data_IF_613740069658
#
_entry.id   IF_613740069658
#
_cell.length_a   1.000
_cell.length_b   1.000
_cell.length_c   1.000
_cell.angle_alpha   90.00
_cell.angle_beta   90.00
_cell.angle_gamma   90.00
#
_symmetry.space_group_name_H-M   'P 1'
#
loop_
_entity.id
_entity.type
_entity.pdbx_description
1 polymer ?
#
# COMPACT_ATOMS: atom_id res chain seq x y z
N UNK A 1 15.81 0.19 24.94
CA UNK A 1 15.77 1.52 24.26
C UNK A 1 13.60 1.96 24.51
N UNK A 2 13.17 2.79 25.37
CA UNK A 2 12.03 3.14 25.80
C UNK A 2 10.99 3.72 24.68
N UNK A 3 9.67 3.03 24.39
CA UNK A 3 8.56 3.19 23.38
C UNK A 3 8.72 4.38 23.31
N UNK A 4 8.74 5.81 24.05
CA UNK A 4 8.64 7.37 23.91
C UNK A 4 10.60 7.96 23.18
N UNK A 5 11.48 7.01 23.49
CA UNK A 5 12.82 7.07 22.66
C UNK A 5 12.07 6.64 21.28
N UNK A 6 11.98 5.09 21.20
CA UNK A 6 11.65 4.87 19.36
C UNK A 6 10.69 6.09 18.81
N UNK A 7 9.45 6.66 19.35
CA UNK A 7 8.85 7.12 19.04
C UNK A 7 9.62 8.78 18.50
N UNK A 8 10.43 9.35 19.23
CA UNK A 8 11.09 10.58 19.08
C UNK A 8 12.20 10.45 17.90
N UNK A 9 12.67 8.93 17.73
CA UNK A 9 13.89 8.70 16.51
C UNK A 9 12.84 8.22 15.65
N UNK A 10 11.98 7.66 15.15
CA UNK A 10 11.01 7.60 14.55
C UNK A 10 10.50 9.23 13.55
N UNK A 11 9.96 9.74 14.43
CA UNK A 11 10.08 11.49 13.95
C UNK A 11 10.92 12.51 14.14
N UNK A 12 12.26 12.12 14.28
CA UNK A 12 13.77 12.68 14.24
C UNK A 12 13.74 12.02 12.54
N UNK A 13 13.97 10.78 12.29
CA UNK A 13 14.56 10.38 10.73
C UNK A 13 13.08 10.71 9.92
N UNK A 14 12.24 11.03 10.20
CA UNK A 14 11.12 11.12 9.41
C UNK A 14 11.57 13.05 8.81
N UNK A 15 11.65 13.60 9.22
CA UNK A 15 12.18 14.80 9.07
C UNK A 15 13.37 15.29 8.69
N UNK A 16 14.19 14.22 8.75
CA UNK A 16 15.49 14.48 7.93
C UNK A 16 15.08 14.05 6.80
N UNK A 17 14.50 12.59 6.85
CA UNK A 17 14.13 12.44 5.31
C UNK A 17 13.28 13.34 4.58
N UNK A 18 12.35 14.02 5.07
CA UNK A 18 11.59 15.04 4.33
C UNK A 18 12.58 15.96 3.91
N UNK A 19 13.38 16.37 4.41
CA UNK A 19 14.04 17.41 4.29
C UNK A 19 15.43 16.73 2.90
N UNK A 20 16.00 16.02 3.10
CA UNK A 20 16.52 15.12 1.79
C UNK A 20 15.68 15.08 0.25
N UNK A 21 14.49 14.39 0.64
CA UNK A 21 13.65 14.31 -0.27
C UNK A 21 13.02 15.95 -1.13
N UNK A 22 13.02 16.76 -0.45
CA UNK A 22 12.19 18.04 -0.41
C UNK A 22 13.54 18.80 -1.71
N UNK A 23 14.98 18.26 -1.44
CA UNK A 23 16.17 19.02 -2.03
C UNK A 23 16.34 18.40 -3.76
N UNK A 24 15.59 17.17 -3.51
CA UNK A 24 15.37 17.16 -4.70
C UNK A 24 14.20 16.78 -5.73
N UNK A 25 13.24 17.64 -5.12
CA UNK A 25 11.72 17.43 -5.73
C UNK A 25 11.20 16.13 -5.38
N UNK A 26 11.52 16.03 -4.71
CA UNK A 26 10.88 14.38 -4.11
C UNK A 26 10.04 14.23 -2.98
N UNK A 27 8.84 13.12 -2.67
CA UNK A 27 8.57 13.54 -1.22
C UNK A 27 8.56 11.92 -0.91
N UNK A 28 7.86 11.55 -0.01
CA UNK A 28 8.52 10.56 0.96
C UNK A 28 6.90 10.29 1.79
N UNK A 29 6.89 8.97 1.71
CA UNK A 29 5.99 8.85 2.85
C UNK A 29 6.17 7.44 3.69
N UNK A 30 5.13 7.20 4.62
CA UNK A 30 5.12 5.66 5.66
C UNK A 30 6.14 6.31 7.12
N UNK A 31 7.13 6.05 7.71
CA UNK A 31 7.89 5.80 8.44
C UNK A 31 6.83 5.78 10.22
N UNK A 32 6.69 4.45 9.89
CA UNK A 32 5.97 3.46 11.19
C UNK A 32 6.98 2.62 11.22
N UNK A 33 6.72 2.27 12.59
CA UNK A 33 7.97 1.27 13.14
C UNK A 33 7.33 0.34 12.78
N UNK A 34 8.12 -0.93 12.51
CA UNK A 34 8.34 -2.64 13.07
C UNK A 34 9.23 -3.06 13.66
N UNK A 35 8.58 -4.54 13.84
CA UNK A 35 9.86 -5.77 14.44
C UNK A 35 10.63 -5.09 15.37
N UNK A 36 9.60 -4.23 16.24
CA UNK A 36 9.83 -3.11 17.83
C UNK A 36 10.50 -4.52 18.55
N UNK A 37 12.05 -4.15 19.04
CA UNK A 37 12.62 -5.24 20.10
C UNK A 37 13.09 -3.79 21.07
N UNK A 38 12.30 -3.52 21.85
CA UNK A 38 12.73 -2.57 23.31
C UNK A 38 14.26 -2.88 23.63
N UNK A 39 14.67 -4.19 23.67
CA UNK A 39 16.37 -4.40 24.02
C UNK A 39 17.77 -3.93 23.13
N UNK A 40 17.10 -4.23 21.67
CA UNK A 40 17.77 -4.15 20.91
C UNK A 40 17.75 -2.99 19.19
N UNK A 41 16.55 -3.60 18.93
CA UNK A 41 16.28 -2.45 17.73
C UNK A 41 14.85 -2.64 17.49
N UNK A 42 14.78 -1.56 16.26
CA UNK A 42 12.94 -1.40 15.39
C UNK A 42 13.67 -1.20 14.04
N UNK A 43 12.41 -1.65 13.30
CA UNK A 43 12.78 -1.32 11.70
C UNK A 43 11.87 -0.36 11.49
N UNK A 44 12.07 0.39 10.48
CA UNK A 44 11.61 1.62 9.77
C UNK A 44 11.69 1.78 8.47
N UNK A 45 10.37 1.67 8.12
CA UNK A 45 10.16 1.96 6.66
C UNK A 45 10.21 3.29 5.60
N UNK A 46 11.05 3.91 5.11
CA UNK A 46 10.51 4.96 4.23
C UNK A 46 10.20 4.62 2.70
N UNK A 47 9.49 5.34 2.11
CA UNK A 47 8.90 5.34 0.35
C UNK A 47 8.92 6.51 -0.28
N UNK A 48 10.15 6.78 -0.46
CA UNK A 48 10.67 8.31 -1.55
C UNK A 48 9.96 7.85 -3.00
N UNK A 49 9.58 8.74 -3.35
CA UNK A 49 9.47 9.39 -4.58
C UNK A 49 8.76 10.43 -5.47
N UNK A 50 8.11 10.28 -7.15
CA UNK A 50 7.69 11.66 -7.39
C UNK A 50 6.90 12.24 -7.07
N UNK A 51 6.49 13.39 -6.44
CA UNK A 51 5.48 13.59 -5.96
C UNK A 51 4.07 13.79 -7.42
N UNK A 52 2.70 13.23 -7.05
CA UNK A 52 1.60 13.72 -7.58
C UNK A 52 1.33 15.02 -7.20
N UNK A 53 0.29 15.82 -8.48
CA UNK A 53 -0.64 17.13 -8.18
C UNK A 53 -0.48 16.98 -6.64
N UNK A 54 -1.50 15.67 -6.36
CA UNK A 54 -2.34 15.53 -5.36
C UNK A 54 -1.26 15.70 -3.58
N UNK A 55 -0.28 15.62 -4.21
CA UNK A 55 1.12 15.45 -2.81
C UNK A 55 0.95 13.67 -3.01
N UNK A 56 0.69 12.79 -3.12
CA UNK A 56 1.14 10.94 -2.89
C UNK A 56 2.20 10.72 -4.15
N UNK A 57 2.69 9.36 -4.01
CA UNK A 57 4.08 9.27 -4.35
C UNK A 57 3.49 8.14 -5.88
N UNK A 58 3.78 8.83 -6.93
CA UNK A 58 3.75 8.22 -8.40
C UNK A 58 3.42 6.78 -7.99
N UNK A 59 2.44 5.63 -8.48
CA UNK A 59 2.67 4.50 -9.12
C UNK A 59 2.67 4.21 -10.13
N UNK A 60 2.88 4.30 -10.87
CA UNK A 60 2.71 3.32 -12.16
C UNK A 60 1.55 2.06 -12.05
N UNK A 61 1.86 1.25 -10.95
CA UNK A 61 0.90 0.45 -11.07
C UNK A 61 -0.47 1.10 -10.98
N UNK A 62 -0.50 1.85 -9.72
CA UNK A 62 -1.67 2.97 -9.49
C UNK A 62 -2.67 3.08 -10.76
N UNK A 63 -1.45 4.00 -11.43
CA UNK A 63 -1.92 4.61 -12.55
C UNK A 63 -2.48 3.85 -14.02
N UNK A 64 -1.68 2.44 -14.18
CA UNK A 64 -2.58 0.83 -14.86
C UNK A 64 -3.85 1.04 -14.43
N UNK A 65 -3.70 0.64 -12.90
CA UNK A 65 -5.19 0.14 -11.92
C UNK A 65 -5.97 1.17 -12.77
N UNK A 66 -6.11 2.11 -12.34
CA UNK A 66 -7.50 3.04 -12.61
C UNK A 66 -7.61 3.14 -14.39
N UNK A 67 -7.10 2.92 -15.25
CA UNK A 67 -7.84 2.71 -16.54
C UNK A 67 -8.04 1.60 -16.74
N UNK A 68 -7.28 0.45 -15.79
CA UNK A 68 -8.01 -1.11 -16.36
C UNK A 68 -9.06 -1.26 -15.80
N UNK A 69 -9.39 -0.68 -14.23
CA UNK A 69 -10.58 -1.27 -13.41
C UNK A 69 -11.48 -1.39 -14.07
N UNK A 70 -12.31 -0.36 -14.75
CA UNK A 70 -13.52 -0.89 -15.37
C UNK A 70 -13.96 -2.09 -16.34
N UNK A 71 -12.59 -2.33 -17.24
CA UNK A 71 -12.70 -3.22 -17.58
C UNK A 71 -12.77 -4.75 -17.06
N UNK A 72 -12.60 -4.93 -15.81
CA UNK A 72 -12.26 -6.05 -15.09
C UNK A 72 -13.94 -5.78 -14.29
N UNK A 73 -14.61 -4.84 -13.99
CA UNK A 73 -15.72 -4.41 -13.33
C UNK A 73 -15.65 -4.08 -12.10
N UNK A 74 -14.31 -3.12 -11.90
CA UNK A 74 -14.00 -2.78 -10.60
C UNK A 74 -13.94 -1.06 -10.97
N UNK A 75 -13.86 -0.10 -9.71
CA UNK A 75 -13.87 1.37 -9.85
C UNK A 75 -12.31 1.47 -10.08
N UNK A 76 -12.06 2.69 -10.40
CA UNK A 76 -10.63 3.14 -10.24
C UNK A 76 -10.31 3.37 -9.14
N UNK A 77 -11.07 4.11 -7.98
CA UNK A 77 -10.73 3.97 -6.42
C UNK A 77 -10.75 2.91 -5.87
N UNK A 78 -10.88 1.75 -6.46
CA UNK A 78 -10.80 0.40 -5.79
C UNK A 78 -9.24 -0.15 -5.59
N UNK A 79 -8.44 0.66 -6.28
CA UNK A 79 -6.55 0.73 -6.09
C UNK A 79 -6.62 0.94 -4.53
N UNK A 80 -6.39 0.09 -3.49
CA UNK A 80 -6.05 0.26 -1.94
C UNK A 80 -7.25 -0.54 -1.41
N UNK A 81 -8.43 -0.54 -1.49
CA UNK A 81 -9.19 -1.03 -0.98
C UNK A 81 -9.16 -2.57 -0.55
N UNK A 82 -9.65 -3.00 0.49
CA UNK A 82 -9.63 -3.56 1.30
C UNK A 82 -11.30 -4.84 0.94
N UNK A 83 -10.93 -6.16 0.81
CA UNK A 83 -12.10 -6.76 0.43
C UNK A 83 -11.57 -8.09 1.84
N UNK A 84 -12.47 -8.92 2.17
CA UNK A 84 -12.15 -10.29 2.91
C UNK A 84 -12.68 -11.42 1.62
N UNK A 85 -11.69 -12.63 2.13
CA UNK A 85 -11.99 -13.51 1.41
C UNK A 85 -11.66 -14.93 2.53
N UNK A 86 -12.50 -15.81 2.63
CA UNK A 86 -12.47 -16.97 4.45
C UNK A 86 -12.05 -15.62 5.18
N UNK A 87 -11.54 -16.15 5.81
CA UNK A 87 -10.88 -15.27 7.03
C UNK A 87 -9.97 -14.33 7.40
N UNK A 88 -9.26 -13.86 6.13
CA UNK A 88 -8.10 -12.88 5.79
C UNK A 88 -8.75 -11.52 4.93
N UNK A 89 -8.00 -10.68 5.50
CA UNK A 89 -8.14 -9.63 4.66
C UNK A 89 -7.31 -9.46 3.63
N UNK A 90 -7.40 -8.98 2.56
CA UNK A 90 -6.42 -8.38 1.19
C UNK A 90 -6.51 -7.34 1.00
N UNK A 91 -5.80 -6.32 0.85
CA UNK A 91 -5.71 -5.00 -0.04
C UNK A 91 -5.42 -5.05 -1.41
N UNK A 92 -6.15 -4.68 -2.99
CA UNK A 92 -6.01 -4.83 -3.89
C UNK A 92 -4.90 -3.89 -4.35
N UNK A 93 -3.69 -4.37 -4.70
CA UNK A 93 -2.58 -3.32 -4.98
C UNK A 93 -2.44 -3.37 -6.99
N UNK A 94 -2.75 -4.68 -7.66
CA UNK A 94 -2.51 -3.87 -9.11
C UNK A 94 -3.71 -4.63 -9.59
N UNK A 95 -3.55 -4.52 -11.37
CA UNK A 95 -4.82 -5.36 -12.39
C UNK A 95 -3.34 -5.94 -13.19
N UNK A 96 -3.02 -7.28 -13.61
CA UNK A 96 -2.50 -7.28 -14.88
C UNK A 96 -3.09 -8.15 -15.50
N UNK A 97 -3.43 -7.40 -17.20
CA UNK A 97 -4.29 -8.05 -17.98
C UNK A 97 -3.74 -9.37 -18.79
N UNK A 98 -2.26 -9.74 -18.99
CA UNK A 98 -1.62 -10.68 -19.13
C UNK A 98 -2.26 -12.01 -18.41
N UNK A 99 -2.68 -12.02 -17.24
CA UNK A 99 -3.23 -13.05 -16.47
C UNK A 99 -4.76 -13.02 -16.67
N UNK A 100 -5.81 -13.48 -17.58
CA UNK A 100 -6.71 -13.93 -17.85
C UNK A 100 -7.80 -14.39 -16.67
N UNK A 101 -6.70 -15.53 -15.98
CA UNK A 101 -7.63 -16.34 -15.05
C UNK A 101 -7.72 -15.73 -13.98
N UNK A 102 -6.54 -14.83 -13.08
CA UNK A 102 -5.96 -14.27 -12.39
C UNK A 102 -5.78 -12.75 -12.24
N UNK A 103 -6.60 -11.88 -12.94
CA UNK A 103 -5.83 -10.52 -13.05
C UNK A 103 -5.54 -9.40 -12.24
N UNK A 104 -5.99 -9.39 -10.97
CA UNK A 104 -6.33 -8.88 -9.61
C UNK A 104 -5.31 -9.28 -8.88
N UNK A 105 -4.13 -8.58 -8.54
CA UNK A 105 -3.00 -8.49 -7.31
C UNK A 105 -3.25 -8.10 -5.96
N UNK A 106 -3.29 -8.92 -4.83
CA UNK A 106 -3.81 -7.95 -3.86
C UNK A 106 -2.99 -8.76 -2.81
N UNK A 107 -2.69 -7.85 -1.40
CA UNK A 107 -1.82 -8.03 -0.56
C UNK A 107 -2.91 -8.45 0.55
N UNK A 108 -1.81 -9.45 1.75
CA UNK A 108 -2.53 -10.23 2.63
C UNK A 108 -2.32 -8.91 3.68
N UNK A 109 -3.10 -8.53 4.43
CA UNK A 109 -2.86 -7.12 5.31
C UNK A 109 -1.90 -6.97 6.86
N UNK A 110 -2.11 -8.64 6.73
CA UNK A 110 -1.36 -9.51 8.24
C UNK A 110 -0.04 -9.58 8.04
N UNK A 111 0.28 -9.86 6.71
CA UNK A 111 2.20 -10.35 6.66
C UNK A 111 2.24 -9.60 5.44
N UNK A 112 1.78 -8.64 4.46
CA UNK A 112 1.66 -8.16 3.64
C UNK A 112 2.05 -9.27 1.93
N UNK A 113 2.03 -10.47 2.21
CA UNK A 113 1.90 -11.78 1.36
C UNK A 113 1.23 -11.57 0.42
N UNK A 114 1.63 -11.56 -0.81
CA UNK A 114 0.88 -11.32 -2.20
C UNK A 114 -0.19 -12.16 -2.82
N UNK A 115 -1.43 -12.33 -3.40
CA UNK A 115 -2.17 -13.01 -3.88
C UNK A 115 -2.53 -12.83 -5.24
N UNK A 116 -3.33 -13.32 -6.02
CA UNK A 116 -4.00 -13.01 -7.25
C UNK A 116 -5.37 -14.03 -7.59
N UNK A 117 -6.18 -13.14 -7.46
CA UNK A 117 -7.36 -13.25 -7.34
C UNK A 117 -8.59 -13.10 -8.95
N UNK A 118 -9.48 -13.99 -9.16
CA UNK A 118 -10.24 -13.63 -10.33
C UNK A 118 -11.09 -12.53 -10.16
N UNK A 119 -11.34 -11.27 -11.23
CA UNK A 119 -11.86 -9.64 -11.08
C UNK A 119 -13.08 -9.98 -10.69
N UNK A 120 -14.14 -11.16 -10.89
CA UNK A 120 -15.61 -11.56 -10.74
C UNK A 120 -15.43 -11.91 -9.52
N UNK A 121 -14.75 -12.60 -8.67
CA UNK A 121 -14.61 -13.12 -6.86
C UNK A 121 -14.34 -11.59 -5.96
N UNK A 122 -13.51 -10.61 -6.56
CA UNK A 122 -12.84 -9.29 -6.06
C UNK A 122 -14.29 -8.29 -5.89
N UNK A 123 -15.19 -8.40 -6.92
CA UNK A 123 -16.17 -7.17 -7.20
C UNK A 123 -17.09 -7.66 -6.26
N UNK A 124 -17.50 -9.27 -6.65
CA UNK A 124 -17.96 -9.98 -5.28
C UNK A 124 -18.17 -9.64 -3.87
N UNK A 125 -16.80 -9.44 -3.34
CA UNK A 125 -16.84 -9.43 -1.90
C UNK A 125 -16.46 -8.11 -1.71
N UNK A 126 -15.85 -7.01 -2.44
CA UNK A 126 -16.10 -5.38 -2.42
C UNK A 126 -18.01 -5.41 -2.10
N UNK A 127 -18.50 -5.61 -3.01
CA UNK A 127 -19.89 -5.61 -2.32
C UNK A 127 -20.31 -6.05 -1.23
N UNK A 128 -20.34 -7.01 -0.74
CA UNK A 128 -20.23 -8.38 0.59
C UNK A 128 -19.64 -7.01 1.87
N UNK A 129 -18.98 -6.74 1.70
CA UNK A 129 -17.84 -5.73 2.70
C UNK A 129 -18.42 -4.23 2.63
N UNK A 130 -19.80 -3.68 2.13
CA UNK A 130 -19.83 -2.48 2.26
C UNK A 130 -21.43 -3.00 2.75
N UNK A 131 -21.63 -4.24 3.60
CA UNK A 131 -23.29 -3.84 4.35
C UNK A 131 -22.84 -3.97 5.59
#
# INVERSE_FOLDING_TARGET
MTPELCDRLRRDMMTACLAVAETHGLTVEGGDLSDIDLRHSFEISFRVGIPQESGEIYSPEKALFEVLAPHFGLEPEDHGRTFRSKDELFRIVAINPNRPKYPISAERVSDGRGFKFPAENVVMYLQRSGA
#
